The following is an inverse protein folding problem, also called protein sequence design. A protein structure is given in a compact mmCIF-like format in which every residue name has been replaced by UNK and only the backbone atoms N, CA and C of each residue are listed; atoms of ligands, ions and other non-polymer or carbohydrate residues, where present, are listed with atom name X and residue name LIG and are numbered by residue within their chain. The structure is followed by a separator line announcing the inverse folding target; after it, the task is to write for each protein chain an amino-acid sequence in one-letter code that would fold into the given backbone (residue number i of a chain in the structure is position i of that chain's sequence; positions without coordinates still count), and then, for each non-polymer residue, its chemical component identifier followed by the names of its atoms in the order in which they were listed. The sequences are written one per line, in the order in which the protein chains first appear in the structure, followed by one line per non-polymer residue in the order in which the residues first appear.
data_IF_241148759843
#
_entry.id   IF_241148759843
#
_cell.length_a   1.000
_cell.length_b   1.000
_cell.length_c   1.000
_cell.angle_alpha   90.00
_cell.angle_beta   90.00
_cell.angle_gamma   90.00
#
_symmetry.space_group_name_H-M   'P 1'
#
loop_
_entity.id
_entity.type
_entity.pdbx_description
1 polymer ?
#
# COMPACT_ATOMS: atom_id res chain seq x y z
N UNK A 1 9.76 10.90 3.35
CA UNK A 1 9.47 9.41 3.81
C UNK A 1 7.53 9.09 3.87
N UNK A 2 7.27 8.15 3.14
CA UNK A 2 6.02 7.47 3.31
C UNK A 2 6.06 5.98 3.70
N UNK A 3 5.33 6.33 4.91
CA UNK A 3 5.62 4.02 5.46
C UNK A 3 3.47 4.15 5.32
N UNK A 4 4.26 2.68 4.76
CA UNK A 4 2.87 2.37 4.38
C UNK A 4 2.45 1.10 4.93
N UNK A 5 1.52 0.56 5.72
CA UNK A 5 1.36 -0.68 6.10
C UNK A 5 0.73 -1.65 4.70
N UNK A 6 0.82 -3.03 5.16
CA UNK A 6 0.19 -4.36 4.22
C UNK A 6 -0.28 -4.70 4.93
N UNK A 7 -1.49 -5.75 4.83
CA UNK A 7 -2.16 -6.73 5.27
C UNK A 7 -3.12 -7.26 4.57
N UNK A 8 -2.83 -8.43 4.74
CA UNK A 8 -4.01 -9.93 4.24
C UNK A 8 -4.77 -9.84 5.14
N UNK A 9 -6.29 -10.08 4.80
CA UNK A 9 -7.32 -10.15 6.01
C UNK A 9 -8.28 -11.30 5.46
N UNK A 10 -9.16 -11.52 6.14
CA UNK A 10 -10.02 -12.90 6.33
C UNK A 10 -10.59 -12.68 7.20
N UNK A 11 -12.16 -12.04 7.15
CA UNK A 11 -13.03 -12.88 8.28
C UNK A 11 -12.97 -12.00 9.78
N UNK A 12 -12.37 -10.52 9.54
CA UNK A 12 -11.79 -9.82 10.61
C UNK A 12 -12.94 -8.85 11.35
N UNK A 13 -14.67 -9.03 11.12
CA UNK A 13 -15.33 -7.72 10.96
C UNK A 13 -15.32 -7.14 12.86
N UNK A 14 -14.51 -8.13 13.52
CA UNK A 14 -15.03 -7.24 14.96
C UNK A 14 -13.51 -6.48 15.23
N UNK A 15 -12.78 -6.23 14.70
CA UNK A 15 -11.25 -5.79 14.27
C UNK A 15 -11.20 -4.68 13.99
N UNK A 16 -11.91 -5.18 12.20
CA UNK A 16 -10.63 -4.72 10.95
C UNK A 16 -11.23 -2.67 11.21
N UNK A 17 -12.45 -2.42 11.75
CA UNK A 17 -12.79 -1.31 12.00
C UNK A 17 -11.49 -0.36 12.94
N UNK A 18 -11.54 -0.79 13.99
CA UNK A 18 -10.40 -0.92 14.82
C UNK A 18 -9.12 -0.54 14.42
N UNK A 19 -8.70 -1.65 13.87
CA UNK A 19 -7.22 -1.74 13.25
C UNK A 19 -7.43 -0.69 12.15
N UNK A 20 -8.01 -0.45 11.40
CA UNK A 20 -7.75 1.05 10.46
C UNK A 20 -7.76 2.03 11.05
N UNK A 21 -8.51 2.45 12.01
CA UNK A 21 -8.68 3.46 12.51
C UNK A 21 -7.49 3.79 13.24
N UNK A 22 -6.85 2.75 14.24
CA UNK A 22 -5.73 3.01 14.84
C UNK A 22 -4.46 3.18 14.11
N UNK A 23 -4.35 2.05 13.20
CA UNK A 23 -3.21 2.15 11.80
C UNK A 23 -3.15 2.91 11.31
N UNK A 24 -3.98 4.24 10.83
CA UNK A 24 -3.91 5.11 10.16
C UNK A 24 -3.79 6.72 10.71
N UNK A 25 -3.16 6.33 12.50
CA UNK A 25 -2.92 7.72 12.95
C UNK A 25 -0.99 7.14 12.86
N UNK A 26 -0.66 6.29 12.45
CA UNK A 26 0.26 5.34 12.84
C UNK A 26 1.13 5.79 11.14
N UNK A 27 0.53 5.10 10.56
CA UNK A 27 1.08 4.67 9.26
C UNK A 27 0.67 6.02 7.91
N UNK A 28 0.77 6.61 7.19
CA UNK A 28 0.54 7.35 5.77
C UNK A 28 -0.29 7.16 5.00
N UNK A 29 -0.83 5.13 4.88
CA UNK A 29 -1.73 5.05 4.26
C UNK A 29 -1.28 3.28 3.95
N UNK A 30 -2.57 2.60 4.18
CA UNK A 30 -2.74 1.28 4.28
C UNK A 30 -3.14 0.41 3.12
N UNK A 31 -2.60 -0.88 2.67
CA UNK A 31 -2.83 -1.50 1.51
C UNK A 31 -3.53 -2.74 2.23
N UNK A 32 -4.67 -3.02 1.75
CA UNK A 32 -5.38 -4.43 2.36
C UNK A 32 -5.89 -5.28 0.96
N UNK A 33 -5.17 -6.53 1.46
CA UNK A 33 -5.88 -7.70 0.54
C UNK A 33 -7.18 -8.71 1.22
N UNK A 34 -8.09 -8.41 0.99
CA UNK A 34 -9.34 -9.28 1.47
C UNK A 34 -9.21 -10.29 0.66
N UNK A 35 -9.01 -11.39 1.44
CA UNK A 35 -8.88 -12.74 1.04
C UNK A 35 -10.30 -13.38 1.12
N UNK A 36 -11.16 -12.79 0.41
CA UNK A 36 -12.63 -13.25 -0.15
C UNK A 36 -13.20 -13.20 1.59
N UNK A 37 -13.61 -12.33 2.21
CA UNK A 37 -14.02 -12.53 3.38
C UNK A 37 -15.38 -12.63 3.09
N UNK A 38 -16.28 -13.69 3.89
CA UNK A 38 -17.42 -13.97 3.63
C UNK A 38 -18.54 -13.67 4.62
N UNK A 39 -18.06 -12.61 5.70
CA UNK A 39 -18.30 -11.92 6.99
C UNK A 39 -18.77 -10.37 6.57
N UNK A 40 -18.91 -9.56 7.36
CA UNK A 40 -19.09 -8.20 7.23
C UNK A 40 -17.79 -7.62 7.00
N UNK A 41 -16.26 -8.31 7.13
CA UNK A 41 -15.33 -7.63 6.76
C UNK A 41 -14.97 -6.37 5.80
N UNK A 42 -15.46 -7.23 4.58
CA UNK A 42 -15.57 -6.37 2.92
C UNK A 42 -16.71 -5.25 3.03
N UNK A 43 -17.32 -5.21 3.63
CA UNK A 43 -18.40 -3.95 4.14
C UNK A 43 -17.89 -2.61 4.61
N UNK A 44 -17.58 -3.25 6.02
CA UNK A 44 -16.39 -1.97 6.69
C UNK A 44 -15.23 -1.75 5.92
N UNK A 45 -14.91 -2.59 5.38
CA UNK A 45 -13.68 -1.89 4.46
C UNK A 45 -13.99 -0.91 3.31
N UNK A 46 -15.16 -1.15 2.81
CA UNK A 46 -15.74 -0.13 1.57
C UNK A 46 -15.65 1.12 2.57
N UNK A 47 -16.95 1.20 3.48
CA UNK A 47 -17.11 2.40 4.12
C UNK A 47 -15.97 2.89 4.83
N UNK A 48 -15.19 2.56 5.35
CA UNK A 48 -13.79 3.28 5.61
C UNK A 48 -13.11 4.20 4.74
N UNK A 49 -13.26 3.37 3.39
CA UNK A 49 -12.30 4.23 2.27
C UNK A 49 -12.97 5.29 2.06
N UNK A 50 -14.23 6.12 2.02
CA UNK A 50 -14.44 6.93 2.58
C UNK A 50 -14.29 7.64 3.38
N UNK A 51 -14.01 7.32 4.33
CA UNK A 51 -12.90 8.12 5.56
C UNK A 51 -11.52 8.59 5.63
N UNK A 52 -11.47 7.87 4.51
CA UNK A 52 -9.74 7.07 4.62
C UNK A 52 -8.82 7.41 3.21
N UNK A 53 -8.58 8.43 2.53
CA UNK A 53 -8.25 8.21 1.48
C UNK A 53 -7.04 7.52 0.84
N UNK A 54 -5.98 7.63 1.74
CA UNK A 54 -5.01 6.50 1.53
C UNK A 54 -4.96 5.29 1.78
N UNK A 55 -5.79 4.84 2.08
CA UNK A 55 -6.70 3.14 2.45
C UNK A 55 -7.23 2.76 1.08
N UNK A 56 -6.54 1.56 1.16
CA UNK A 56 -6.07 1.09 -0.66
C UNK A 56 -6.54 -0.48 -0.28
N UNK A 57 -7.96 -0.92 -1.07
CA UNK A 57 -8.55 -2.31 -0.38
C UNK A 57 -8.73 -3.02 -1.84
N UNK A 58 -8.21 -4.09 -1.96
CA UNK A 58 -8.01 -4.94 -3.09
C UNK A 58 -8.62 -6.12 -2.52
N UNK A 59 -9.52 -7.15 -3.82
CA UNK A 59 -10.37 -8.07 -3.36
C UNK A 59 -9.23 -9.29 -3.82
N UNK A 60 -8.89 -10.35 -3.41
CA UNK A 60 -7.93 -10.97 -3.63
C UNK A 60 -8.28 -12.19 -4.77
N UNK A 61 -7.83 -11.97 -6.12
CA UNK A 61 -7.96 -12.51 -7.35
C UNK A 61 -7.25 -13.93 -7.68
N UNK A 62 -6.51 -14.04 -7.20
CA UNK A 62 -5.22 -15.17 -6.89
C UNK A 62 -6.22 -16.46 -7.28
N UNK A 63 -5.70 -17.48 -8.20
CA UNK A 63 -6.51 -18.93 -8.23
C UNK A 63 -6.20 -19.75 -7.15
N UNK A 64 -6.85 -20.59 -7.21
CA UNK A 64 -7.34 -21.04 -5.87
C UNK A 64 -6.78 -21.88 -4.99
N UNK A 65 -5.10 -21.60 -5.29
CA UNK A 65 -4.28 -21.89 -4.32
C UNK A 65 -3.57 -20.98 -3.53
N UNK A 66 -4.04 -20.94 -2.39
CA UNK A 66 -3.83 -19.58 -1.55
C UNK A 66 -2.03 -19.39 -0.95
N UNK A 67 -1.86 -19.22 -1.93
CA UNK A 67 -0.25 -18.88 -2.23
C UNK A 67 0.22 -17.46 -1.15
N UNK A 68 0.11 -17.86 0.68
CA UNK A 68 0.31 -16.55 1.54
C UNK A 68 1.56 -15.89 0.96
N UNK A 69 2.30 -16.78 0.57
CA UNK A 69 4.10 -15.78 0.27
C UNK A 69 3.57 -14.93 -1.19
N UNK A 70 3.08 -15.55 -2.19
CA UNK A 70 2.63 -14.80 -3.27
C UNK A 70 2.02 -13.25 -2.69
N UNK A 71 0.59 -13.67 -2.13
CA UNK A 71 -0.37 -12.81 -1.70
C UNK A 71 0.62 -11.54 -0.82
N UNK A 72 1.56 -11.36 0.01
CA UNK A 72 1.95 -10.99 0.82
C UNK A 72 2.95 -9.87 0.07
N UNK A 73 3.88 -11.09 -0.94
CA UNK A 73 4.84 -10.34 -1.66
C UNK A 73 4.31 -8.95 -2.97
N UNK A 74 3.09 -9.64 -3.24
CA UNK A 74 2.41 -8.90 -4.10
C UNK A 74 2.05 -7.19 -3.33
N UNK A 75 1.48 -7.42 -2.13
CA UNK A 75 1.36 -5.85 -1.65
C UNK A 75 2.42 -5.42 -1.60
N UNK A 76 3.89 -6.14 -1.18
CA UNK A 76 4.74 -5.03 -1.09
C UNK A 76 5.35 -4.23 -2.06
N UNK A 77 5.10 -5.28 -3.60
CA UNK A 77 5.34 -4.74 -4.52
C UNK A 77 4.32 -3.32 -5.20
N UNK A 78 3.52 -3.15 -4.81
CA UNK A 78 2.61 -2.55 -4.72
C UNK A 78 2.50 -1.24 -3.63
N UNK A 79 2.92 -2.16 -2.90
CA UNK A 79 3.79 -0.34 -1.87
C UNK A 79 4.58 0.53 -2.28
N UNK A 80 5.88 -0.72 -2.65
CA UNK A 80 7.12 0.11 -3.39
C UNK A 80 6.94 0.78 -4.58
N UNK A 81 6.13 -0.04 -5.75
CA UNK A 81 5.98 0.80 -6.96
C UNK A 81 4.53 1.50 -7.28
N UNK A 82 3.88 1.13 -6.94
CA UNK A 82 2.81 2.19 -7.29
C UNK A 82 2.13 2.70 -6.38
N UNK A 83 2.37 2.73 -4.61
CA UNK A 83 2.28 4.17 -3.67
C UNK A 83 4.05 4.57 -3.63
N UNK A 84 4.75 3.97 -4.21
CA UNK A 84 6.02 4.93 -3.61
C UNK A 84 6.51 4.88 -2.47
N UNK A 85 6.51 4.05 -1.42
CA UNK A 85 6.50 3.59 -0.17
C UNK A 85 7.57 3.94 0.22
N UNK A 86 8.20 4.43 1.29
CA UNK A 86 9.75 4.29 1.68
C UNK A 86 10.21 3.23 2.57
N UNK A 87 8.80 3.13 3.31
CA UNK A 87 9.36 2.16 4.68
C UNK A 87 7.77 1.27 4.38
N UNK A 88 7.53 -0.03 4.73
CA UNK A 88 6.58 -0.87 4.64
C UNK A 88 6.46 -1.35 6.03
N UNK A 89 5.13 -1.79 6.29
CA UNK A 89 5.19 -2.61 7.52
C UNK A 89 3.88 -3.47 7.21
N UNK A 90 4.64 -4.86 7.55
CA UNK A 90 3.35 -6.17 7.12
C UNK A 90 2.68 -6.08 8.60
N UNK A 91 1.26 -6.04 8.64
CA UNK A 91 0.55 -6.18 9.40
C UNK A 91 -0.55 -7.31 9.45
N UNK A 92 -1.03 -8.15 10.48
CA UNK A 92 -2.04 -9.07 10.54
C UNK A 92 -3.20 -8.25 11.46
N UNK A 93 -4.31 -8.12 10.97
CA UNK A 93 -5.79 -7.66 11.60
C UNK A 93 -5.63 -7.17 13.16
N UNK A 94 -4.82 -7.95 13.97
CA UNK A 94 -4.97 -8.02 15.38
C UNK A 94 -3.76 -7.45 16.29
N UNK A 95 -2.80 -6.74 14.92
CA UNK A 95 -1.80 -6.39 15.30
C UNK A 95 -2.08 -4.33 15.39
N UNK A 96 -1.00 -4.00 16.43
CA UNK A 96 -1.10 -2.60 16.27
C UNK A 96 0.50 -2.03 17.12
N UNK A 97 0.71 -1.11 16.08
CA UNK A 97 2.25 -0.65 15.70
C UNK A 97 1.86 -0.03 17.46
N UNK A 98 2.95 0.00 18.57
CA UNK A 98 3.03 1.15 19.83
C UNK A 98 4.73 1.16 19.88
N UNK A 99 4.93 2.21 20.65
CA UNK A 99 6.27 2.41 21.29
C UNK A 99 6.20 2.36 22.77
N UNK A 100 7.48 2.51 23.68
CA UNK A 100 8.11 2.63 24.89
C UNK A 100 7.54 3.57 25.20
N UNK A 101 8.23 4.80 24.67
CA UNK A 101 8.34 6.31 25.61
C UNK A 101 8.06 7.56 24.74
N UNK A 102 7.44 7.07 23.43
CA UNK A 102 7.22 7.90 22.62
C UNK A 102 5.98 7.32 21.69
N UNK A 103 5.32 8.74 20.87
CA UNK A 103 4.34 7.95 19.45
C UNK A 103 4.95 7.23 18.79
N UNK A 104 4.14 6.06 18.42
CA UNK A 104 4.77 5.12 17.32
C UNK A 104 5.38 5.87 16.06
N UNK A 105 4.27 7.01 15.36
CA UNK A 105 4.49 7.88 14.29
C UNK A 105 5.55 7.85 14.36
N UNK A 106 6.67 8.98 15.45
CA UNK A 106 7.74 9.63 15.27
C UNK A 106 8.64 8.75 15.43
N UNK A 107 8.52 7.97 16.20
CA UNK A 107 9.18 6.07 16.64
C UNK A 107 10.13 6.19 14.53
N UNK A 108 8.80 5.65 13.98
CA UNK A 108 8.68 5.11 12.95
C UNK A 108 8.93 5.72 11.70
N UNK A 109 9.41 7.47 11.65
CA UNK A 109 9.75 8.72 10.89
C UNK A 109 11.12 8.22 11.30
N UNK A 110 11.45 7.42 12.19
CA UNK A 110 13.37 7.88 12.67
C UNK A 110 13.99 6.95 11.70
N UNK A 111 13.05 6.12 11.59
CA UNK A 111 13.78 5.06 10.38
C UNK A 111 14.51 5.46 9.51
N UNK A 112 15.56 5.01 8.83
CA UNK A 112 16.38 5.34 7.42
C UNK A 112 15.86 3.92 6.87
N UNK A 113 16.04 4.58 4.94
CA UNK A 113 15.40 4.20 4.28
C UNK A 113 16.69 3.19 3.63
N UNK A 114 17.29 2.12 4.17
CA UNK A 114 18.23 1.54 4.36
C UNK A 114 18.32 0.73 3.19
N UNK A 115 19.05 0.20 2.59
CA UNK A 115 19.39 -1.03 1.79
C UNK A 115 19.96 -2.26 1.61
N UNK A 116 20.21 -2.26 2.89
CA UNK A 116 21.25 -4.02 2.98
C UNK A 116 20.82 -4.34 4.49
N UNK A 117 19.88 -3.95 5.16
CA UNK A 117 19.43 -4.33 6.44
C UNK A 117 17.71 -4.28 6.39
N UNK A 118 16.48 -4.97 6.86
CA UNK A 118 15.53 -4.50 7.19
C UNK A 118 15.33 -4.60 9.24
N UNK A 119 14.29 -4.04 9.71
CA UNK A 119 14.31 -3.70 11.14
C UNK A 119 13.42 -4.90 11.43
N UNK A 120 13.22 -5.49 12.79
CA UNK A 120 12.68 -5.91 13.47
C UNK A 120 11.80 -5.74 14.82
N UNK A 121 11.10 -5.69 15.41
CA UNK A 121 10.65 -5.31 16.34
C UNK A 121 9.62 -6.23 17.38
N UNK A 122 9.11 -6.45 18.40
CA UNK A 122 9.12 -7.95 19.29
C UNK A 122 7.17 -7.67 19.52
N UNK A 123 6.76 -8.27 19.58
CA UNK A 123 5.29 -8.80 19.92
C UNK A 123 5.28 -8.24 21.64
N UNK A 124 3.85 -7.90 22.01
CA UNK A 124 3.57 -7.57 23.29
C UNK A 124 2.09 -7.98 22.68
N UNK A 125 2.15 -9.49 23.82
CA UNK A 125 1.19 -9.97 23.58
C UNK A 125 -0.20 -9.41 24.68
N UNK A 126 -1.53 -8.84 24.31
CA UNK A 126 -2.37 -8.27 24.94
C UNK A 126 -3.78 -9.58 25.27
N UNK A 127 -3.92 -9.59 27.04
CA UNK A 127 -4.67 -10.71 27.56
C UNK A 127 -6.35 -10.17 27.67
N UNK A 128 -7.11 -11.34 27.42
CA UNK A 128 -8.42 -10.86 27.14
C UNK A 128 -8.91 -10.59 28.71
N UNK A 129 -8.45 -9.42 29.69
CA UNK A 129 -9.30 -9.33 30.82
C UNK A 129 -9.60 -8.19 31.02
N UNK A 130 -10.78 -7.92 30.38
CA UNK A 130 -11.60 -6.55 30.32
C UNK A 130 -13.14 -7.24 30.56
N UNK A 131 -14.24 -6.69 30.77
CA UNK A 131 -15.38 -6.33 30.50
C UNK A 131 -16.26 -6.48 28.85
N UNK A 132 -15.33 -5.67 28.14
CA UNK A 132 -15.34 -5.45 26.70
C UNK A 132 -14.29 -5.30 25.78
N UNK A 133 -14.19 -6.28 24.77
CA UNK A 133 -13.03 -5.62 23.94
C UNK A 133 -13.23 -4.08 23.52
N UNK A 134 -12.04 -3.22 24.03
CA UNK A 134 -11.94 -2.29 23.15
C UNK A 134 -10.35 -1.59 23.72
N UNK A 135 -9.48 -1.57 22.86
CA UNK A 135 -8.36 -1.17 23.15
C UNK A 135 -8.35 -0.37 24.36
N UNK A 136 -8.76 0.71 24.66
CA UNK A 136 -8.90 1.32 25.86
C UNK A 136 -9.10 0.69 27.37
N UNK A 137 -8.97 -0.59 26.93
CA UNK A 137 -9.58 -1.53 27.99
C UNK A 137 -8.30 -2.51 28.09
N UNK A 138 -7.16 -2.67 27.59
CA UNK A 138 -6.20 -3.67 27.08
C UNK A 138 -5.35 -2.59 28.43
N UNK A 139 -5.52 -3.73 29.45
CA UNK A 139 -4.29 -3.34 30.62
C UNK A 139 -3.24 -4.51 31.05
N UNK A 140 -3.26 -5.43 30.36
CA UNK A 140 -2.76 -6.39 30.59
C UNK A 140 -2.30 -7.39 29.20
N UNK A 141 -0.55 -7.53 29.48
CA UNK A 141 -0.02 -8.36 28.54
C UNK A 141 0.97 -9.57 29.24
N UNK A 142 0.74 -10.25 28.43
CA UNK A 142 1.50 -11.33 28.67
C UNK A 142 3.47 -11.01 29.13
N UNK A 143 3.86 -11.47 29.96
CA UNK A 143 5.45 -11.40 30.50
C UNK A 143 6.17 -11.77 29.25
N UNK A 144 7.59 -10.52 28.79
CA UNK A 144 8.03 -10.47 28.29
C UNK A 144 9.28 -11.73 27.79
N UNK A 145 9.33 -12.29 28.69
CA UNK A 145 10.00 -13.65 28.79
C UNK A 145 9.32 -14.73 28.09
N UNK A 146 8.46 -14.64 28.08
CA UNK A 146 7.67 -15.96 27.24
C UNK A 146 7.19 -15.49 25.79
N UNK A 147 7.97 -14.19 25.13
CA UNK A 147 7.36 -13.40 23.60
C UNK A 147 8.74 -13.96 23.00
N UNK A 148 8.92 -14.94 21.79
CA UNK A 148 9.18 -15.40 21.03
C UNK A 148 9.46 -14.85 19.53
N UNK A 149 8.61 -13.66 19.25
CA UNK A 149 7.92 -13.65 18.43
C UNK A 149 8.25 -12.20 18.20
N UNK A 150 8.80 -11.67 16.43
CA UNK A 150 9.38 -10.61 16.18
C UNK A 150 8.21 -10.26 15.07
N UNK A 151 8.11 -9.01 14.57
CA UNK A 151 7.67 -8.82 13.21
C UNK A 151 8.56 -7.67 12.04
N UNK A 152 8.80 -7.65 10.91
CA UNK A 152 9.42 -6.85 10.10
C UNK A 152 8.82 -5.49 9.55
N UNK A 153 9.95 -4.97 9.63
CA UNK A 153 10.01 -3.44 8.91
C UNK A 153 10.52 -2.95 7.67
N UNK A 154 10.29 -3.22 6.41
CA UNK A 154 10.80 -2.83 5.14
C UNK A 154 11.32 -1.67 4.68
N UNK A 155 12.43 -1.42 4.47
CA UNK A 155 12.68 -0.21 3.71
C UNK A 155 12.55 -0.78 2.33
N UNK A 156 12.17 0.53 1.15
CA UNK A 156 12.08 0.56 -0.04
C UNK A 156 13.06 -0.05 -0.67
N UNK A 157 14.46 0.96 -0.26
CA UNK A 157 15.47 0.40 -0.91
C UNK A 157 16.61 -0.72 -0.81
N UNK A 158 15.88 -1.66 0.38
CA UNK A 158 16.15 -2.69 0.37
C UNK A 158 15.90 -3.49 -0.72
N UNK A 159 14.04 -3.49 -0.69
CA UNK A 159 13.83 -4.10 -1.46
C UNK A 159 14.31 -3.59 -3.60
N UNK A 160 14.74 -2.62 -3.77
CA UNK A 160 15.31 -2.23 -5.21
C UNK A 160 16.29 -2.90 -5.55
N UNK A 161 16.87 -2.79 -4.31
CA UNK A 161 18.48 -3.73 -4.63
C UNK A 161 18.60 -5.12 -4.47
N UNK A 162 18.08 -5.88 -3.67
CA UNK A 162 18.27 -7.37 -3.44
C UNK A 162 17.04 -8.23 -4.10
N UNK A 163 16.24 -7.77 -4.82
CA UNK A 163 14.78 -8.68 -4.61
C UNK A 163 14.25 -9.31 -3.99
N UNK A 164 13.85 -9.01 -3.22
CA UNK A 164 13.30 -9.31 -1.66
C UNK A 164 12.06 -10.01 -1.78
N UNK A 165 11.58 -11.02 -0.67
CA UNK A 165 10.68 -11.82 -0.48
C UNK A 165 10.11 -12.11 1.04
N UNK A 166 9.20 -11.85 1.17
CA UNK A 166 8.61 -12.00 2.72
C UNK A 166 7.95 -13.42 2.88
N UNK A 167 8.87 -14.19 3.54
CA UNK A 167 8.19 -15.30 4.09
C UNK A 167 7.14 -15.21 5.16
N UNK A 168 5.97 -16.17 5.03
CA UNK A 168 5.07 -16.33 5.47
C UNK A 168 4.97 -16.51 6.92
N UNK A 169 3.75 -15.37 7.29
CA UNK A 169 4.09 -15.05 8.74
C UNK A 169 4.54 -13.40 9.01
N UNK A 170 5.33 -13.40 7.83
CA UNK A 170 5.97 -11.51 7.71
C UNK A 170 7.12 -11.76 9.02
N UNK A 171 7.48 -12.55 9.60
CA UNK A 171 8.75 -12.35 10.46
C UNK A 171 10.26 -12.82 10.32
N UNK A 172 10.02 -12.88 8.94
CA UNK A 172 11.62 -12.59 7.83
C UNK A 172 11.25 -12.37 6.54
N UNK A 173 12.88 -11.91 6.20
CA UNK A 173 12.88 -11.97 4.94
C UNK A 173 14.03 -12.36 4.31
N UNK A 174 14.16 -12.86 3.38
CA UNK A 174 15.08 -13.58 2.28
C UNK A 174 15.84 -12.76 0.94
N UNK A 175 16.75 -13.11 0.31
CA UNK A 175 16.41 -12.20 -1.02
C UNK A 175 15.98 -13.34 -1.81
N UNK A 176 15.84 -13.55 -3.03
CA UNK A 176 15.52 -14.88 -4.00
C UNK A 176 16.43 -15.83 -4.26
N UNK A 177 17.55 -15.57 -3.69
CA UNK A 177 18.54 -17.12 -3.96
C UNK A 177 19.00 -17.21 -2.32
N UNK A 178 17.88 -17.25 -1.67
CA UNK A 178 17.78 -17.83 -0.28
C UNK A 178 18.74 -17.35 0.70
N UNK A 179 19.36 -16.30 0.32
CA UNK A 179 20.14 -15.36 1.41
C UNK A 179 19.45 -14.73 2.32
N UNK A 180 20.08 -15.25 3.47
CA UNK A 180 19.62 -14.26 5.16
C UNK A 180 20.11 -12.96 4.70
N UNK A 181 18.99 -11.92 4.71
CA UNK A 181 19.35 -9.93 4.79
C UNK A 181 19.77 -9.96 6.39
N UNK A 182 20.67 -9.05 6.75
CA UNK A 182 21.05 -8.37 7.90
C UNK A 182 19.59 -8.01 8.68
N UNK A 183 19.47 -8.20 9.83
CA UNK A 183 18.37 -7.66 10.78
C UNK A 183 18.71 -6.29 11.14
N UNK A 184 18.05 -5.74 11.91
CA UNK A 184 18.43 -4.76 13.12
C UNK A 184 17.08 -4.59 13.57
N UNK A 185 17.60 -4.96 15.09
CA UNK A 185 16.40 -4.69 16.15
C UNK A 185 15.80 -3.55 16.66
N UNK A 186 14.63 -3.21 16.47
CA UNK A 186 14.08 -1.82 17.63
C UNK A 186 13.64 -2.12 18.59
N UNK A 187 14.19 -1.75 19.41
CA UNK A 187 14.31 -1.09 21.01
C UNK A 187 12.74 -0.21 21.55
N UNK A 188 12.52 0.74 20.16
CA UNK A 188 11.61 1.77 20.36
C UNK A 188 10.03 1.33 20.20
N UNK A 189 10.10 0.50 19.20
CA UNK A 189 8.86 -0.09 18.72
C UNK A 189 8.37 -1.28 19.05
N UNK A 190 7.40 -1.38 19.69
CA UNK A 190 7.02 -2.77 19.86
C UNK A 190 5.49 -3.45 18.78
N UNK A 191 4.62 -4.32 18.94
CA UNK A 191 3.80 -5.01 18.24
C UNK A 191 2.87 -5.03 18.87
N UNK A 192 2.13 -4.56 19.27
CA UNK A 192 0.71 -4.88 20.71
C UNK A 192 -0.52 -5.84 19.48
N UNK A 193 -0.19 -7.09 20.23
CA UNK A 193 -0.91 -8.24 19.41
C UNK A 193 -2.18 -8.34 20.33
N UNK A 194 -3.68 -8.44 20.20
CA UNK A 194 -4.35 -9.33 20.32
C UNK A 194 -5.56 -10.64 19.77
N UNK A 195 -4.51 -11.30 19.84
CA UNK A 195 -4.94 -12.61 19.07
C UNK A 195 -6.17 -13.33 19.67
N UNK A 196 -6.84 -13.00 20.75
CA UNK A 196 -7.82 -13.49 21.54
C UNK A 196 -9.14 -12.01 22.08
N UNK A 197 -9.65 -12.02 21.47
CA UNK A 197 -10.36 -10.49 21.77
C UNK A 197 -11.64 -11.33 22.75
N UNK A 198 -12.42 -12.06 22.06
CA UNK A 198 -13.90 -12.87 22.74
C UNK A 198 -13.83 -14.12 21.89
N UNK A 199 -15.29 -14.97 22.76
CA UNK A 199 -15.30 -16.77 22.71
C UNK A 199 -15.24 -16.26 20.96
N UNK A 200 -16.33 -15.71 20.74
CA UNK A 200 -17.12 -15.92 19.24
C UNK A 200 -15.77 -16.04 18.28
N UNK A 201 -14.82 -14.86 18.90
CA UNK A 201 -13.73 -14.50 17.91
C UNK A 201 -13.17 -15.51 17.59
N UNK A 202 -12.80 -16.15 18.94
CA UNK A 202 -11.48 -17.19 19.29
C UNK A 202 -12.37 -18.31 18.35
N UNK A 203 -13.51 -18.99 18.78
CA UNK A 203 -14.19 -20.02 17.68
C UNK A 203 -14.33 -20.04 16.60
N UNK A 204 -14.18 -18.39 15.75
CA UNK A 204 -14.32 -18.53 14.26
C UNK A 204 -12.64 -18.34 13.82
N UNK A 205 -11.91 -17.83 14.29
CA UNK A 205 -10.62 -17.84 13.78
C UNK A 205 -9.98 -19.02 13.99
N UNK A 206 -10.25 -19.61 15.66
CA UNK A 206 -9.53 -21.26 15.24
C UNK A 206 -9.81 -22.30 14.23
N UNK A 207 -11.48 -22.50 14.33
CA UNK A 207 -11.78 -23.53 13.36
C UNK A 207 -11.86 -23.39 11.62
N UNK A 208 -11.53 -22.13 11.61
CA UNK A 208 -11.48 -21.99 10.07
C UNK A 208 -9.69 -22.05 10.10
N UNK A 209 -8.65 -21.44 10.80
CA UNK A 209 -7.35 -21.17 10.48
C UNK A 209 -7.30 -23.18 10.37
N UNK A 210 -7.17 -23.37 11.42
CA UNK A 210 -7.01 -24.99 11.71
C UNK A 210 -7.27 -25.98 10.21
N UNK A 211 -8.83 -25.75 9.97
CA UNK A 211 -9.49 -26.37 8.87
C UNK A 211 -8.30 -26.27 7.19
N UNK A 212 -8.35 -24.31 7.22
CA UNK A 212 -7.91 -24.26 6.13
C UNK A 212 -6.17 -24.54 6.00
N UNK A 213 -5.70 -25.03 7.06
CA UNK A 213 -4.05 -25.36 7.34
C UNK A 213 -4.17 -26.89 6.78
N UNK A 214 -5.59 -27.92 7.53
CA UNK A 214 -5.20 -29.19 7.18
C UNK A 214 -5.20 -29.25 5.58
N UNK A 215 -5.85 -28.34 4.96
CA UNK A 215 -6.74 -28.58 3.63
C UNK A 215 -5.10 -28.54 3.02
N UNK A 216 -4.41 -27.64 3.15
CA UNK A 216 -3.12 -26.99 2.44
C UNK A 216 -2.38 -28.00 2.41
N UNK A 217 -1.55 -29.05 3.63
CA UNK A 217 -0.50 -29.46 3.96
C UNK A 217 -1.12 -30.65 4.71
N UNK A 218 -1.47 -32.13 3.98
CA UNK A 218 -1.65 -33.13 4.26
C UNK A 218 -0.07 -33.78 5.34
N UNK A 219 0.99 -33.57 5.85
CA UNK A 219 2.11 -34.05 6.51
C UNK A 219 2.70 -32.73 6.96
N UNK A 220 2.60 -31.51 7.08
CA UNK A 220 3.33 -30.83 7.62
C UNK A 220 2.34 -29.64 8.44
N UNK A 221 1.98 -29.94 9.55
CA UNK A 221 1.20 -29.14 10.24
C UNK A 221 2.02 -28.42 11.49
N UNK A 222 3.30 -28.83 11.57
CA UNK A 222 4.54 -28.24 12.51
C UNK A 222 4.15 -26.76 12.72
N UNK A 223 3.60 -26.31 11.96
CA UNK A 223 4.07 -24.77 12.49
C UNK A 223 2.62 -24.18 13.07
N UNK A 224 1.74 -25.06 12.81
CA UNK A 224 0.17 -24.08 13.39
C UNK A 224 -0.46 -24.74 14.83
N UNK A 225 0.81 -25.56 15.78
CA UNK A 225 0.63 -26.38 16.56
C UNK A 225 -0.32 -25.61 17.80
N UNK A 226 -0.39 -24.40 18.03
CA UNK A 226 -1.10 -23.95 19.05
C UNK A 226 -2.81 -23.88 18.11
N UNK A 227 -2.93 -23.52 17.12
CA UNK A 227 -3.72 -23.73 16.87
C UNK A 227 -5.21 -24.87 16.43
N UNK A 228 -4.19 -25.94 16.69
CA UNK A 228 -4.78 -27.47 16.87
C UNK A 228 -4.78 -27.60 18.49
N UNK A 229 -3.80 -27.17 19.19
CA UNK A 229 -4.20 -27.35 20.91
C UNK A 229 -5.87 -26.66 21.22
N UNK A 230 -5.70 -25.49 20.81
CA UNK A 230 -6.46 -24.24 20.97
C UNK A 230 -8.34 -25.40 20.14
N UNK A 231 -7.79 -25.39 18.55
CA UNK A 231 -8.95 -26.39 17.86
C UNK A 231 -9.64 -27.67 19.40
N UNK A 232 -8.82 -28.31 19.31
CA UNK A 232 -9.14 -29.43 20.37
C UNK A 232 -9.55 -29.07 21.26
N UNK A 233 -9.61 -28.15 22.24
CA UNK A 233 -9.86 -27.38 23.41
C UNK A 233 -11.20 -27.30 22.92
N UNK A 234 -11.93 -26.09 21.72
CA UNK A 234 -13.06 -25.79 21.12
C UNK A 234 -14.00 -27.19 20.98
N UNK A 235 -13.52 -28.29 20.21
CA UNK A 235 -14.12 -29.67 20.48
C UNK A 235 -14.51 -30.09 21.43
N UNK A 236 -14.03 -30.30 22.41
CA UNK A 236 -13.79 -31.15 23.55
C UNK A 236 -14.95 -30.21 24.52
N UNK A 237 -15.04 -29.05 24.30
CA UNK A 237 -15.78 -28.04 25.15
C UNK A 237 -17.32 -27.97 24.25
N UNK A 238 -17.18 -28.26 23.05
CA UNK A 238 -18.22 -27.96 22.12
C UNK A 238 -18.62 -26.71 22.10
N UNK A 239 -17.29 -26.04 21.93
CA UNK A 239 -17.39 -24.52 21.61
C UNK A 239 -17.63 -23.68 22.91
N UNK A 240 -17.70 -24.32 23.84
CA UNK A 240 -18.26 -23.72 25.40
C UNK A 240 -17.32 -23.52 25.61
N UNK A 241 -16.20 -22.04 25.81
CA UNK A 241 -15.31 -21.88 26.52
C UNK A 241 -15.18 -20.91 27.61
N UNK A 242 -15.33 -21.11 28.59
CA UNK A 242 -14.66 -20.13 29.87
C UNK A 242 -13.94 -18.98 29.79
N UNK A 243 -13.85 -17.77 30.63
CA UNK A 243 -12.72 -16.81 30.27
C UNK A 243 -11.79 -17.17 30.84
N UNK A 244 -11.62 -18.13 31.43
CA UNK A 244 -10.10 -18.68 32.56
C UNK A 244 -9.50 -19.79 30.85
N UNK A 245 -10.35 -20.24 30.05
CA UNK A 245 -10.14 -20.88 28.31
C UNK A 245 -9.66 -19.95 28.05
N UNK A 246 -10.18 -18.89 27.86
CA UNK A 246 -9.44 -17.62 26.92
C UNK A 246 -8.30 -16.83 27.50
N UNK A 247 -8.01 -16.69 28.64
CA UNK A 247 -6.70 -16.06 29.26
C UNK A 247 -5.97 -17.26 29.07
N UNK A 248 -5.95 -18.26 29.22
CA UNK A 248 -4.79 -19.75 29.05
C UNK A 248 -4.68 -19.79 27.74
N UNK A 249 -5.76 -19.43 26.91
CA UNK A 249 -5.28 -19.89 25.32
C UNK A 249 -4.42 -18.41 24.63
N UNK A 250 -5.19 -17.22 25.42
CA UNK A 250 -4.24 -15.92 25.17
C UNK A 250 -2.60 -16.11 25.53
N UNK A 251 -2.46 -16.28 26.82
CA UNK A 251 -1.45 -16.80 27.52
C UNK A 251 -0.19 -17.32 26.38
N UNK A 252 -0.66 -18.84 26.52
CA UNK A 252 0.07 -19.99 25.40
C UNK A 252 0.18 -19.50 24.33
N UNK A 253 -0.48 -18.14 23.47
CA UNK A 253 -0.89 -18.42 21.59
C UNK A 253 0.52 -18.24 20.94
N UNK A 254 1.03 -18.84 20.43
CA UNK A 254 1.94 -19.24 20.09
C UNK A 254 3.88 -19.21 20.71
N UNK A 255 3.27 -19.45 22.39
CA UNK A 255 4.31 -19.13 22.65
C UNK A 255 4.76 -21.00 23.56
N UNK A 256 6.00 -21.07 23.25
CA UNK A 256 6.35 -22.45 23.77
C UNK A 256 6.83 -22.63 24.92
N UNK A 257 7.26 -21.17 26.05
CA UNK A 257 7.70 -20.91 27.36
C UNK A 257 6.85 -21.65 28.02
N UNK A 258 7.38 -22.65 29.12
CA UNK A 258 6.54 -23.24 30.50
C UNK A 258 6.24 -22.29 31.30
N UNK A 259 4.88 -22.57 31.80
CA UNK A 259 4.49 -21.83 32.99
C UNK A 259 3.41 -22.65 33.96
N UNK A 260 3.61 -22.62 35.29
CA UNK A 260 2.70 -23.19 35.89
C UNK A 260 1.16 -22.60 36.42
N UNK A 261 1.20 -21.09 36.42
CA UNK A 261 -0.10 -20.55 35.90
C UNK A 261 -0.30 -19.33 35.39
N UNK A 262 -1.03 -19.24 34.60
CA UNK A 262 -1.39 -17.97 33.78
C UNK A 262 -0.99 -16.71 34.35
N UNK A 263 -1.35 -16.44 36.23
CA UNK A 263 -1.10 -15.36 37.14
C UNK A 263 0.42 -15.01 36.86
N UNK A 264 1.21 -15.83 37.07
CA UNK A 264 2.42 -15.91 37.42
C UNK A 264 3.25 -14.89 35.72
N UNK A 265 2.53 -14.85 34.98
CA UNK A 265 3.40 -14.52 33.68
C UNK A 265 2.11 -13.10 33.19
N UNK A 266 1.73 -12.50 33.82
CA UNK A 266 0.54 -11.45 33.60
C UNK A 266 1.62 -10.04 34.01
N UNK A 267 1.77 -9.14 33.35
CA UNK A 267 2.17 -7.83 33.52
C UNK A 267 1.10 -7.00 33.52
N UNK A 268 1.09 -5.50 33.89
CA UNK A 268 0.25 -4.82 33.51
C UNK A 268 1.18 -3.88 32.88
N UNK A 269 -0.21 -3.16 31.72
CA UNK A 269 0.42 -2.25 30.89
C UNK A 269 -0.55 -1.43 31.00
N UNK A 270 -0.57 -0.02 29.85
CA UNK A 270 -1.20 0.91 29.18
C UNK A 270 -1.23 1.15 27.73
N UNK A 271 -2.26 0.56 27.41
CA UNK A 271 -2.45 0.61 25.72
C UNK A 271 -2.45 2.31 25.57
N UNK A 272 -1.59 2.87 24.95
CA UNK A 272 -1.56 4.52 25.12
C UNK A 272 -2.42 4.88 23.61
N UNK A 273 -3.44 5.96 23.75
CA UNK A 273 -4.03 6.15 22.37
C UNK A 273 -4.64 7.56 22.51
N UNK A 274 -3.16 8.39 23.34
CA UNK A 274 -3.43 9.85 23.24
C UNK A 274 -3.29 10.42 22.30
N UNK A 275 -2.72 9.65 21.07
CA UNK A 275 -2.10 10.29 19.77
C UNK A 275 -3.04 10.29 18.93
N UNK A 276 -4.11 9.31 19.13
CA UNK A 276 -4.84 8.80 18.14
C UNK A 276 -6.02 9.33 17.97
N UNK A 277 -6.83 10.00 16.45
CA UNK A 277 -7.91 10.54 16.15
C UNK A 277 -9.04 9.66 15.86
N UNK A 278 -10.25 10.01 15.74
CA UNK A 278 -11.23 9.08 15.36
C UNK A 278 -11.51 7.65 15.43
N UNK A 279 -11.42 7.04 16.67
CA UNK A 279 -10.81 6.01 17.06
C UNK A 279 -12.33 5.13 17.31
N UNK A 280 -13.30 6.03 17.25
CA UNK A 280 -14.93 5.52 17.36
C UNK A 280 -15.53 4.53 16.42
N UNK A 281 -15.45 3.42 16.49
CA UNK A 281 -16.24 2.77 15.42
C UNK A 281 -17.73 2.50 15.21
N UNK A 282 -18.08 2.75 13.94
CA UNK A 282 -19.35 3.19 13.63
C UNK A 282 -20.00 1.98 12.79
N UNK A 283 -19.24 1.03 12.16
CA UNK A 283 -19.81 -0.31 11.30
C UNK A 283 -19.69 -1.33 11.85
N UNK A 284 -18.80 -1.96 12.78
CA UNK A 284 -18.34 -2.66 13.42
C UNK A 284 -19.58 -3.03 14.13
N UNK A 285 -20.11 -4.34 14.17
CA UNK A 285 -21.22 -5.20 14.71
C UNK A 285 -20.86 -5.35 15.93
N UNK A 286 -21.69 -5.60 16.82
CA UNK A 286 -21.83 -6.16 18.30
C UNK A 286 -21.43 -7.49 18.04
N UNK A 287 -21.90 -8.24 17.36
CA UNK A 287 -22.08 -9.75 17.62
C UNK A 287 -21.44 -10.50 16.02
N UNK A 288 -20.23 -11.30 16.75
CA UNK A 288 -19.65 -12.11 15.51
C UNK A 288 -20.28 -12.77 14.78
N UNK A 289 -20.45 -13.59 13.55
CA UNK A 289 -20.93 -14.80 12.96
C UNK A 289 -20.73 -15.92 12.89
N UNK A 290 -19.78 -16.42 14.13
CA UNK A 290 -18.56 -17.71 14.35
C UNK A 290 -18.88 -18.78 13.40
N UNK A 291 -20.24 -19.27 13.90
CA UNK A 291 -20.84 -20.41 12.80
C UNK A 291 -21.35 -20.06 11.70
N UNK A 292 -21.79 -19.19 10.89
CA UNK A 292 -21.88 -18.61 9.39
C UNK A 292 -20.22 -18.45 8.79
N UNK A 293 -19.65 -18.31 9.61
CA UNK A 293 -18.05 -18.13 9.01
C UNK A 293 -17.25 -19.44 8.85
N UNK A 294 -18.00 -20.37 9.55
CA UNK A 294 -17.30 -22.19 9.83
C UNK A 294 -17.82 -22.41 8.40
N UNK A 295 -19.63 -22.60 8.88
CA UNK A 295 -20.30 -23.05 7.75
C UNK A 295 -19.93 -23.08 6.42
N UNK A 296 -19.79 -21.29 6.15
CA UNK A 296 -19.26 -21.00 4.56
C UNK A 296 -17.57 -21.60 4.41
N UNK A 297 -17.02 -21.39 5.08
CA UNK A 297 -15.66 -21.85 4.94
C UNK A 297 -15.55 -23.67 4.83
N UNK A 298 -16.72 -24.54 5.63
CA UNK A 298 -16.62 -26.05 5.41
C UNK A 298 -17.31 -25.97 4.26
N UNK A 299 -18.13 -25.23 3.60
CA UNK A 299 -19.03 -25.13 2.00
C UNK A 299 -17.82 -25.01 0.81
N UNK A 300 -17.07 -23.96 1.13
CA UNK A 300 -15.70 -23.90 0.43
C UNK A 300 -14.80 -24.98 0.06
N UNK A 301 -14.77 -25.61 1.30
CA UNK A 301 -13.37 -26.82 1.29
C UNK A 301 -13.87 -27.71 0.56
N UNK A 302 -15.67 -28.14 1.35
CA UNK A 302 -16.29 -29.43 0.41
C UNK A 302 -16.08 -29.02 -1.23
N UNK A 303 -16.58 -28.18 -1.87
CA UNK A 303 -16.27 -27.55 -3.18
C UNK A 303 -14.96 -27.98 -3.34
N UNK A 304 -14.16 -27.59 -2.89
CA UNK A 304 -12.40 -27.48 -3.25
C UNK A 304 -11.92 -29.36 -3.18
N UNK A 305 -12.54 -29.53 -2.12
CA UNK A 305 -12.11 -31.11 -2.18
C UNK A 305 -13.31 -31.45 -3.56
N UNK A 306 -14.24 -31.41 -3.83
CA UNK A 306 -15.14 -32.28 -4.57
C UNK A 306 -14.39 -32.01 -5.95
N UNK A 307 -13.97 -30.58 -6.58
CA UNK A 307 -13.54 -30.04 -7.43
C UNK A 307 -12.03 -30.94 -7.86
N UNK A 308 -11.17 -31.13 -6.53
CA UNK A 308 -10.06 -31.76 -6.70
C UNK A 308 -10.13 -33.15 -7.27
N UNK A 309 -11.14 -33.94 -6.42
CA UNK A 309 -11.41 -35.50 -6.66
C UNK A 309 -11.57 -35.99 -8.10
N UNK A 310 -12.86 -34.72 -8.76
CA UNK A 310 -12.89 -34.90 -10.38
C UNK A 310 -11.95 -34.82 -10.58
N UNK A 311 -10.84 -34.04 -10.61
CA UNK A 311 -9.82 -33.46 -11.74
C UNK A 311 -8.60 -34.73 -11.70
N UNK A 312 -8.35 -35.45 -10.03
CA UNK A 312 -7.90 -36.65 -10.13
C UNK A 312 -7.97 -37.61 -10.64
N UNK A 313 -9.61 -38.01 -10.46
CA UNK A 313 -10.34 -38.94 -11.49
C UNK A 313 -10.23 -39.10 -12.98
N UNK A 314 -10.24 -37.56 -13.44
CA UNK A 314 -9.31 -37.47 -14.94
C UNK A 314 -8.46 -37.73 -15.41
N UNK A 315 -7.52 -37.24 -14.63
CA UNK A 315 -6.09 -37.75 -14.51
C UNK A 315 -5.71 -39.16 -14.39
N UNK A 316 -6.35 -39.94 -13.07
CA UNK A 316 -6.46 -41.38 -13.34
C UNK A 316 -7.01 -42.23 -14.29
N UNK A 317 -8.06 -41.39 -14.75
CA UNK A 317 -8.72 -42.47 -16.43
C UNK A 317 -8.00 -42.37 -17.16
N UNK A 318 -7.02 -40.87 -18.10
CA UNK A 318 -6.23 -40.89 -19.23
C UNK A 318 -4.67 -41.41 -18.39
N UNK A 319 -4.62 -42.10 -17.33
CA UNK A 319 -3.59 -42.96 -17.08
C UNK A 319 -3.57 -44.23 -17.37
N UNK A 320 -5.14 -44.64 -16.66
CA UNK A 320 -5.55 -46.36 -17.34
C UNK A 320 -5.28 -46.29 -18.69
N UNK A 321 -5.44 -45.73 -19.45
CA UNK A 321 -5.17 -46.27 -21.16
C UNK A 321 -3.65 -46.47 -21.34
N UNK A 322 -2.68 -46.02 -20.10
CA UNK A 322 -1.22 -45.81 -20.73
C UNK A 322 -0.75 -47.71 -19.72
N UNK A 323 0.06 -48.20 -20.49
CA UNK A 323 0.45 -49.61 -20.39
C UNK A 323 1.54 -50.06 -19.04
N UNK A 324 1.71 -48.91 -18.78
CA UNK A 324 2.91 -49.21 -17.68
C UNK A 324 2.76 -48.11 -16.24
N UNK A 325 2.00 -48.88 -15.26
CA UNK A 325 2.17 -47.78 -13.99
C UNK A 325 2.90 -47.35 -13.31
N UNK A 326 4.11 -48.49 -12.98
CA UNK A 326 5.90 -47.57 -12.57
C UNK A 326 6.22 -46.17 -13.16
N UNK A 327 6.09 -46.42 -14.04
CA UNK A 327 6.72 -44.89 -15.04
C UNK A 327 5.43 -44.10 -15.25
N UNK A 328 4.42 -44.54 -14.86
CA UNK A 328 3.20 -43.63 -14.90
C UNK A 328 3.13 -42.61 -13.87
N UNK A 329 3.30 -43.04 -12.44
CA UNK A 329 3.36 -42.53 -11.38
C UNK A 329 5.29 -41.53 -11.01
N UNK A 330 6.24 -42.15 -11.66
CA UNK A 330 7.28 -41.24 -11.94
C UNK A 330 6.35 -39.88 -12.91
N UNK A 331 6.07 -40.29 -13.90
CA UNK A 331 5.86 -38.96 -15.07
C UNK A 331 4.66 -38.03 -14.17
N UNK A 332 3.83 -38.61 -13.37
CA UNK A 332 3.03 -37.82 -12.55
C UNK A 332 4.00 -36.72 -11.52
N UNK A 333 5.12 -37.87 -10.71
CA UNK A 333 5.75 -36.21 -10.26
C UNK A 333 6.59 -35.58 -10.41
N UNK A 334 7.07 -36.34 -11.81
CA UNK A 334 7.36 -35.43 -12.93
C UNK A 334 6.33 -34.22 -13.70
N UNK A 335 5.69 -34.46 -13.71
CA UNK A 335 4.38 -33.70 -14.22
C UNK A 335 4.11 -32.64 -13.20
N UNK A 336 3.84 -32.82 -11.47
CA UNK A 336 3.32 -31.90 -10.79
C UNK A 336 4.78 -31.03 -10.76
N UNK A 337 6.11 -31.48 -10.54
CA UNK A 337 7.23 -30.88 -10.38
C UNK A 337 7.15 -29.83 -11.29
N UNK A 338 6.82 -30.18 -12.63
CA UNK A 338 7.25 -29.30 -14.12
C UNK A 338 6.08 -28.50 -14.01
N UNK A 339 4.27 -29.16 -13.56
CA UNK A 339 3.53 -27.63 -13.04
C UNK A 339 3.72 -26.48 -12.58
N UNK A 340 4.16 -27.06 -11.08
CA UNK A 340 4.50 -26.16 -10.03
C UNK A 340 5.77 -25.46 -10.72
N UNK A 341 6.69 -25.66 -11.46
CA UNK A 341 7.75 -24.99 -12.03
C UNK A 341 7.58 -24.22 -13.06
N UNK A 342 6.55 -24.86 -14.16
CA UNK A 342 5.79 -24.12 -14.93
C UNK A 342 4.97 -22.72 -14.42
N UNK A 343 4.13 -23.14 -13.00
CA UNK A 343 3.52 -21.60 -12.78
C UNK A 343 3.90 -21.18 -12.21
N UNK A 344 5.06 -21.29 -10.99
CA UNK A 344 6.46 -20.06 -10.70
C UNK A 344 6.71 -19.80 -12.49
N UNK A 345 7.44 -19.94 -13.04
CA UNK A 345 7.65 -19.81 -14.28
C UNK A 345 7.45 -18.49 -14.77
N UNK A 346 5.60 -18.84 -14.85
CA UNK A 346 4.57 -18.08 -15.42
C UNK A 346 4.26 -16.76 -14.53
N UNK A 347 4.56 -16.96 -12.98
CA UNK A 347 4.41 -16.15 -12.11
C UNK A 347 5.63 -15.17 -12.48
N UNK A 348 6.56 -15.42 -12.29
CA UNK A 348 8.04 -14.43 -12.65
C UNK A 348 7.95 -14.24 -13.65
N UNK A 349 7.39 -14.55 -14.79
CA UNK A 349 7.62 -13.77 -16.15
C UNK A 349 6.36 -13.20 -16.14
N UNK A 350 5.08 -12.80 -15.71
CA UNK A 350 3.68 -12.19 -15.53
C UNK A 350 4.52 -11.22 -14.52
N UNK A 351 5.25 -10.94 -13.47
CA UNK A 351 5.49 -10.31 -12.42
C UNK A 351 7.02 -9.39 -13.67
N UNK A 352 7.60 -10.36 -13.84
CA UNK A 352 8.76 -8.96 -14.41
C UNK A 352 7.66 -8.58 -15.61
N UNK A 353 7.32 -8.83 -16.38
CA UNK A 353 5.90 -7.71 -17.76
C UNK A 353 5.66 -6.84 -17.12
N UNK A 354 4.46 -7.49 -16.19
CA UNK A 354 4.34 -5.84 -15.03
C UNK A 354 5.41 -5.32 -14.39
N UNK A 355 6.42 -5.38 -13.92
CA UNK A 355 7.80 -4.50 -13.66
C UNK A 355 8.22 -3.70 -14.86
N UNK A 356 8.23 -4.35 -16.03
CA UNK A 356 8.38 -3.65 -17.08
C UNK A 356 7.37 -2.74 -17.95
N UNK A 357 6.03 -3.13 -16.73
CA UNK A 357 4.85 -2.13 -17.74
C UNK A 357 5.15 -0.46 -16.96
N UNK A 358 5.17 -1.17 -15.63
CA UNK A 358 4.95 0.07 -14.58
C UNK A 358 6.44 0.82 -14.37
N UNK A 359 7.44 0.56 -14.85
CA UNK A 359 8.65 1.00 -15.51
C UNK A 359 8.51 1.93 -16.58
N UNK A 360 7.31 1.66 -17.68
CA UNK A 360 7.54 2.37 -18.96
C UNK A 360 6.06 3.29 -18.58
N UNK A 361 5.33 2.93 -17.96
CA UNK A 361 4.07 3.68 -17.20
C UNK A 361 4.92 5.11 -16.35
N UNK A 362 5.64 4.66 -15.92
CA UNK A 362 6.55 5.98 -14.73
C UNK A 362 7.38 7.12 -15.64
N UNK A 363 7.88 6.09 -16.45
CA UNK A 363 8.67 6.88 -17.98
C UNK A 363 7.53 8.02 -18.67
N UNK A 364 6.54 7.41 -19.08
CA UNK A 364 4.87 8.19 -19.53
C UNK A 364 4.93 9.16 -18.66
N UNK A 365 4.61 9.15 -17.42
CA UNK A 365 4.48 10.04 -16.69
C UNK A 365 5.10 11.21 -17.01
N UNK A 366 6.70 10.71 -16.55
CA UNK A 366 7.75 11.73 -16.53
C UNK A 366 7.61 12.55 -18.09
N UNK A 367 7.64 11.89 -18.83
CA UNK A 367 6.97 12.71 -20.25
C UNK A 367 6.17 13.42 -20.39
N UNK A 368 5.41 13.44 -20.02
CA UNK A 368 3.86 13.92 -19.91
C UNK A 368 4.39 14.99 -18.76
N UNK A 369 4.72 15.29 -17.61
CA UNK A 369 5.11 16.05 -16.83
C UNK A 369 6.18 17.34 -17.78
N UNK A 370 7.34 17.44 -18.58
CA UNK A 370 7.73 18.11 -19.40
C UNK A 370 6.75 18.76 -20.50
N UNK A 371 6.27 17.40 -20.91
CA UNK A 371 5.86 18.13 -21.73
C UNK A 371 4.60 18.95 -21.31
N UNK A 372 4.18 19.10 -20.31
CA UNK A 372 3.18 20.09 -19.66
C UNK A 372 4.39 21.28 -19.28
N UNK A 373 5.54 21.12 -18.60
CA UNK A 373 6.33 22.51 -18.74
C UNK A 373 6.64 22.69 -19.84
N UNK A 374 6.97 22.40 -20.70
CA UNK A 374 7.27 22.98 -22.33
C UNK A 374 5.99 23.74 -22.67
N UNK A 375 4.85 22.86 -22.54
CA UNK A 375 3.45 23.88 -22.76
C UNK A 375 3.51 25.17 -22.30
N UNK A 376 3.44 25.45 -21.06
CA UNK A 376 3.71 27.09 -20.32
C UNK A 376 4.45 27.42 -20.36
N UNK A 377 6.09 26.89 -20.70
CA UNK A 377 6.72 27.96 -21.33
C UNK A 377 6.55 28.54 -23.26
N UNK A 378 5.73 27.76 -23.66
CA UNK A 378 5.42 28.14 -24.91
C UNK A 378 4.65 29.27 -24.40
N UNK A 379 3.57 29.00 -23.83
CA UNK A 379 2.35 30.18 -23.43
C UNK A 379 3.04 30.90 -23.04
N UNK A 380 3.97 30.89 -21.60
CA UNK A 380 4.72 32.67 -21.33
C UNK A 380 5.21 33.42 -22.81
N UNK A 381 6.07 32.46 -23.65
CA UNK A 381 7.03 32.93 -25.24
C UNK A 381 5.54 33.68 -26.00
N UNK A 382 4.63 32.87 -25.83
CA UNK A 382 3.27 33.74 -26.65
C UNK A 382 2.81 35.20 -26.22
N UNK A 383 2.53 34.93 -24.67
CA UNK A 383 2.29 36.66 -24.14
C UNK A 383 3.46 37.22 -24.62
N UNK A 384 4.49 37.28 -24.35
CA UNK A 384 5.67 37.94 -24.68
C UNK A 384 5.75 38.86 -25.95
N UNK A 385 5.27 37.69 -27.05
CA UNK A 385 5.30 38.03 -27.92
C UNK A 385 4.09 38.98 -28.76
N UNK A 386 3.00 38.39 -27.85
CA UNK A 386 1.63 39.12 -28.29
C UNK A 386 2.28 41.17 -27.39
N UNK A 387 3.00 41.38 -26.48
CA UNK A 387 3.04 42.18 -26.09
C UNK A 387 4.02 43.12 -26.82
N UNK A 388 5.17 42.47 -27.44
CA UNK A 388 6.17 43.15 -28.34
C UNK A 388 5.28 43.51 -29.77
N UNK A 389 4.25 42.96 -30.25
CA UNK A 389 3.28 43.32 -31.12
C UNK A 389 2.62 44.51 -30.97
N UNK A 390 2.11 44.53 -29.64
CA UNK A 390 1.64 45.97 -29.21
C UNK A 390 2.51 46.89 -29.04
N UNK A 391 3.70 46.84 -28.60
CA UNK A 391 4.35 48.14 -28.51
C UNK A 391 4.64 48.65 -30.44
N UNK A 392 5.20 47.55 -30.76
CA UNK A 392 5.45 47.77 -32.22
C UNK A 392 4.40 48.51 -33.03
N UNK A 393 2.89 47.99 -32.88
CA UNK A 393 1.68 48.71 -33.27
C UNK A 393 2.22 50.19 -32.92
N UNK A 394 1.83 50.19 -31.80
CA UNK A 394 1.78 51.96 -30.92
C UNK A 394 3.14 52.54 -31.34
N UNK A 395 4.13 52.01 -31.59
CA UNK A 395 5.58 52.74 -32.43
C UNK A 395 5.21 53.58 -34.05
N UNK A 396 4.50 52.35 -34.61
CA UNK A 396 4.10 52.59 -35.92
C UNK A 396 3.32 53.87 -36.57
N UNK A 397 2.40 53.63 -35.14
CA UNK A 397 1.04 55.04 -35.04
C UNK A 397 2.03 56.55 -34.83
N UNK A 398 2.65 56.09 -33.51
CA UNK A 398 3.66 57.53 -33.37
C UNK A 398 4.61 57.79 -34.97
N UNK A 399 5.13 57.11 -35.68
CA UNK A 399 5.44 56.96 -36.52
C UNK A 399 5.11 57.96 -37.92
N UNK A 400 3.75 57.06 -37.84
CA UNK A 400 2.88 58.23 -39.06
C UNK A 400 2.01 59.42 -38.59
N UNK A 401 2.21 59.85 -36.89
CA UNK A 401 2.19 61.34 -36.46
C UNK A 401 3.19 61.94 -37.02
N UNK A 402 4.44 61.42 -36.73
CA UNK A 402 5.90 62.08 -36.93
C UNK A 402 5.69 62.63 -38.49
N UNK A 403 5.33 61.54 -39.23
CA UNK A 403 5.41 61.82 -40.82
C UNK A 403 4.60 62.99 -41.35
N UNK A 404 3.29 62.79 -40.69
CA UNK A 404 2.40 63.75 -40.95
C UNK A 404 2.46 65.09 -40.57
N UNK A 405 3.28 65.04 -39.79
CA UNK A 405 4.41 66.58 -39.06
C UNK A 405 5.36 67.24 -39.99
N UNK A 406 6.06 66.28 -40.21
CA UNK A 406 6.98 66.50 -41.06
C UNK A 406 6.70 67.02 -42.70
N UNK A 407 5.30 66.30 -43.46
CA UNK A 407 5.05 66.40 -44.35
C UNK A 407 3.99 68.12 -44.26
N UNK A 408 3.20 67.89 -43.36
CA UNK A 408 3.06 69.58 -43.12
C UNK A 408 4.05 70.54 -43.06
N UNK A 409 4.81 70.30 -42.67
CA UNK A 409 6.35 71.68 -42.06
C UNK A 409 6.82 71.87 -43.82
N UNK A 410 6.90 70.57 -44.51
CA UNK A 410 7.54 70.50 -45.78
C UNK A 410 6.12 71.46 -46.55
N UNK A 411 5.33 71.08 -46.36
CA UNK A 411 4.51 71.80 -47.23
C UNK A 411 4.16 73.36 -47.05
N UNK A 412 4.55 74.41 -45.39
CA UNK A 412 4.49 74.98 -45.38
C UNK A 412 5.69 76.02 -45.61
N UNK A 413 7.20 75.24 -45.41
CA UNK A 413 8.53 75.50 -46.47
C UNK A 413 8.57 75.79 -47.56
N UNK A 414 7.85 74.91 -48.26
CA UNK A 414 7.41 75.26 -49.80
C UNK A 414 6.65 76.35 -50.19
N UNK A 415 5.97 76.95 -49.11
CA UNK A 415 4.84 78.19 -48.85
C UNK A 415 5.74 79.27 -49.13
N UNK A 416 6.68 79.48 -47.86
CA UNK A 416 7.93 80.15 -47.97
C UNK A 416 8.72 80.35 -49.20
N UNK A 417 9.60 79.20 -49.67
CA UNK A 417 10.01 79.51 -50.60
C UNK A 417 9.36 80.32 -51.78
N UNK A 418 8.32 79.95 -52.32
CA UNK A 418 7.37 80.23 -53.38
C UNK A 418 7.17 82.29 -52.89
N UNK A 419 7.05 82.44 -51.86
CA UNK A 419 6.33 83.50 -51.11
C UNK A 419 8.26 84.79 -51.18
N UNK A 420 9.13 83.76 -51.07
CA UNK A 420 10.56 84.51 -50.96
C UNK A 420 10.85 84.52 -52.68
N UNK A 421 10.73 83.91 -53.47
CA UNK A 421 10.98 83.39 -55.15
C UNK A 421 10.00 84.79 -55.75
N UNK A 422 8.75 84.84 -55.11
CA UNK A 422 7.77 86.02 -55.50
C UNK A 422 8.48 87.42 -55.47
N UNK A 423 9.10 87.60 -53.90
CA UNK A 423 9.82 88.82 -53.61
C UNK A 423 11.17 89.09 -54.28
N UNK A 424 11.70 88.30 -54.64
CA UNK A 424 13.20 88.23 -55.24
C UNK A 424 12.68 88.93 -57.08
N UNK A 425 11.80 88.19 -57.66
CA UNK A 425 11.03 89.04 -58.84
C UNK A 425 10.54 90.35 -58.37
N UNK A 426 9.91 90.38 -57.69
CA UNK A 426 9.70 91.93 -57.29
C UNK A 426 11.09 92.94 -57.55
N UNK A 427 11.89 92.64 -56.84
CA UNK A 427 13.12 93.26 -56.29
C UNK A 427 13.70 93.48 -57.92
N UNK A 428 13.99 92.17 -58.39
CA UNK A 428 14.90 92.18 -60.10
C UNK A 428 13.73 93.32 -60.65
N UNK A 429 12.09 93.24 -60.71
CA UNK A 429 11.62 94.05 -61.64
C UNK A 429 12.06 95.68 -61.00
N UNK A 430 11.98 95.83 -59.80
CA UNK A 430 12.52 97.13 -59.63
C UNK A 430 13.70 97.72 -59.72
N UNK A 431 14.60 96.74 -59.87
CA UNK A 431 16.15 96.90 -60.26
C UNK A 431 16.58 97.30 -61.74
N UNK A 432 15.75 96.53 -61.96
CA UNK A 432 15.53 96.65 -63.81
C UNK A 432 14.80 97.94 -63.86
N UNK A 433 13.79 98.94 -63.45
CA UNK A 433 12.94 100.08 -63.43
C UNK A 433 14.05 100.93 -63.17
N UNK A 434 14.84 100.53 -62.04
CA UNK A 434 16.03 101.74 -61.78
C UNK A 434 17.28 101.67 -62.92
N UNK A 435 17.72 101.01 -63.22
CA UNK A 435 18.24 100.83 -64.67
C UNK A 435 18.11 101.54 -66.06
N UNK A 436 16.56 101.85 -66.00
CA UNK A 436 16.05 102.83 -66.97
C UNK A 436 15.56 103.93 -66.72
N UNK A 437 16.17 104.32 -65.97
CA UNK A 437 16.06 105.92 -65.50
C UNK A 437 17.59 106.06 -65.27
N UNK A 438 18.92 105.91 -65.61
CA UNK A 438 19.90 105.98 -66.00
C UNK A 438 20.25 106.01 -67.26
#
# INVERSE_FOLDING_TARGET
MKIYSISRIKNEMDIIETFIRYNMNVVDGMIILDNKSSDKTKNILESLKGEYPNLHVYTNTFSEHHDITLEINYLLDLAVNEYEADIIVPLDADEFITAKDNNPWDELRKLENINDSYYSYYWKTYLPIYDEFKLENLKYIRDSRMEDHEKIIIPSDLYKKYDIMINPGSHSLNDRNGKSINKVELDSLQLAHVPIRSKAQCVSKIVNGWLNNRSRNLFNTKNSWHQKLIFDKITRSNGNLSDEDLLDMAVSFSSKADYENASDVICEDNFDLSFCKNMKNKYTPDNIQEYSNILRNMEELSYNFSRLSKIHENIIGDIGESKDKYTTFKYIDLLENMILEYQEEKYNNTYRENKQINELNIKVGQMNEKLKQYQQTIDTKNRQLAEYDDIIKNKNEKLKTYQQTIDNKNNKINAYIKTVEKREKVIENLEEKLKQKE
#
